data_IF_342467420496
#
_entry.id   IF_342467420496
#
_cell.length_a   1.000
_cell.length_b   1.000
_cell.length_c   1.000
_cell.angle_alpha   90.00
_cell.angle_beta   90.00
_cell.angle_gamma   90.00
#
_symmetry.space_group_name_H-M   'P 1'
#
loop_
_entity.id
_entity.type
_entity.pdbx_description
1 polymer ?
#
# COMPACT_ATOMS: atom_id res chain seq x y z
N UNK A 1 -23.51 15.10 -11.49
CA UNK A 1 -23.84 13.61 -11.00
C UNK A 1 -23.62 13.82 -9.41
N UNK A 2 -24.31 12.95 -8.64
CA UNK A 2 -23.99 13.04 -7.37
C UNK A 2 -22.19 12.10 -7.48
N UNK A 3 -21.64 12.79 -6.90
CA UNK A 3 -20.36 12.04 -6.33
C UNK A 3 -20.50 10.74 -5.26
N UNK A 4 -19.88 9.27 -5.67
CA UNK A 4 -19.94 8.63 -4.65
C UNK A 4 -20.30 8.87 -3.08
N UNK A 5 -20.77 7.98 -1.74
CA UNK A 5 -20.44 8.37 -0.51
C UNK A 5 -19.12 6.83 -0.37
N UNK A 6 -17.70 7.66 -0.60
CA UNK A 6 -16.78 7.02 -0.20
C UNK A 6 -16.25 6.33 1.42
N UNK A 7 -17.38 6.96 2.04
CA UNK A 7 -17.33 6.67 3.56
C UNK A 7 -17.89 5.20 3.66
N UNK A 8 -18.77 4.84 2.70
CA UNK A 8 -19.53 3.85 2.80
C UNK A 8 -18.87 2.56 2.26
N UNK A 9 -18.06 2.91 1.08
CA UNK A 9 -17.36 1.41 0.40
C UNK A 9 -16.24 1.22 1.54
N UNK A 10 -15.93 -0.05 1.54
CA UNK A 10 -14.70 -0.84 1.84
C UNK A 10 -13.36 -0.69 0.63
N UNK A 11 -12.62 -0.84 1.45
CA UNK A 11 -11.21 -0.91 0.49
C UNK A 11 -10.98 -1.75 -0.67
N UNK A 12 -11.62 -2.58 -1.29
CA UNK A 12 -11.97 -3.44 -2.74
C UNK A 12 -12.55 -2.16 -3.67
N UNK A 13 -13.87 -1.56 -2.84
CA UNK A 13 -14.85 -0.97 -3.59
C UNK A 13 -14.28 0.23 -3.97
N UNK A 14 -13.52 0.97 -3.17
CA UNK A 14 -12.62 2.34 -3.07
C UNK A 14 -11.74 1.78 -4.05
N UNK A 15 -11.03 0.92 -4.45
CA UNK A 15 -9.80 0.94 -5.29
C UNK A 15 -10.26 0.54 -6.52
N UNK A 16 -11.61 -0.21 -6.82
CA UNK A 16 -12.44 -0.34 -7.74
C UNK A 16 -12.72 0.62 -8.70
N UNK A 17 -13.37 1.69 -7.84
CA UNK A 17 -13.60 3.17 -7.77
C UNK A 17 -12.82 4.08 -8.71
N UNK A 18 -11.23 3.62 -7.61
CA UNK A 18 -10.04 4.68 -8.43
C UNK A 18 -9.68 4.50 -9.88
N UNK A 19 -9.45 3.49 -10.29
CA UNK A 19 -9.10 2.60 -10.74
C UNK A 19 -10.05 3.03 -12.32
N UNK A 20 -11.53 3.21 -12.01
CA UNK A 20 -12.03 3.77 -12.88
C UNK A 20 -12.08 4.92 -13.36
N UNK A 21 -12.07 5.91 -12.01
CA UNK A 21 -11.47 7.26 -12.23
C UNK A 21 -10.58 7.98 -12.23
N UNK A 22 -9.63 7.49 -12.83
CA UNK A 22 -8.03 7.65 -12.90
C UNK A 22 -8.08 9.74 -12.20
N UNK A 23 -8.87 10.31 -13.03
CA UNK A 23 -9.00 11.67 -13.10
C UNK A 23 -9.63 12.19 -11.14
N UNK A 24 -10.10 11.39 -10.98
CA UNK A 24 -10.46 12.25 -9.68
C UNK A 24 -9.94 12.10 -8.31
N UNK A 25 -8.58 13.18 -8.37
CA UNK A 25 -8.01 12.78 -7.55
C UNK A 25 -8.55 12.98 -5.93
N UNK A 26 -9.64 13.37 -5.60
CA UNK A 26 -10.63 13.25 -4.30
C UNK A 26 -10.36 11.49 -3.81
N UNK A 27 -11.07 11.26 -5.06
CA UNK A 27 -11.11 9.59 -4.42
C UNK A 27 -9.88 9.07 -4.18
N UNK A 28 -8.86 9.24 -4.88
CA UNK A 28 -7.19 8.51 -4.86
C UNK A 28 -7.16 9.22 -3.83
N UNK A 29 -6.87 10.46 -3.38
CA UNK A 29 -6.18 10.57 -1.59
C UNK A 29 -7.36 10.43 -1.05
N UNK A 30 -8.16 9.81 -0.70
CA UNK A 30 -9.36 8.96 0.13
C UNK A 30 -8.79 7.43 0.11
N UNK A 31 -8.49 7.51 -1.14
CA UNK A 31 -7.68 5.51 -0.89
C UNK A 31 -6.47 5.56 -0.51
N UNK A 32 -5.74 6.41 -0.71
CA UNK A 32 -4.12 6.61 -0.35
C UNK A 32 -4.12 7.01 1.28
N UNK A 33 -5.02 7.60 2.08
CA UNK A 33 -5.24 7.81 3.80
C UNK A 33 -5.89 6.76 3.55
N UNK A 34 -6.72 6.05 3.62
CA UNK A 34 -7.75 5.44 4.46
C UNK A 34 -6.37 3.55 3.93
N UNK A 35 -5.25 3.73 3.40
CA UNK A 35 -4.52 2.49 3.25
C UNK A 35 -3.30 2.99 4.29
N UNK A 36 -2.98 3.93 4.14
CA UNK A 36 -1.69 4.47 5.02
C UNK A 36 -2.00 4.65 6.32
N UNK A 37 -3.43 4.88 7.13
CA UNK A 37 -3.35 4.81 8.83
C UNK A 37 -2.80 4.56 9.39
N UNK A 38 -2.81 2.91 9.00
CA UNK A 38 -2.41 1.78 9.58
C UNK A 38 -1.16 1.70 9.65
N UNK A 39 -0.49 2.09 8.23
CA UNK A 39 0.54 1.50 7.91
C UNK A 39 1.86 2.31 9.20
N UNK A 40 2.78 1.20 9.37
CA UNK A 40 3.68 1.89 10.11
C UNK A 40 4.99 3.21 8.87
N UNK A 41 4.97 4.39 9.46
CA UNK A 41 5.64 5.36 9.02
C UNK A 41 7.61 5.38 8.67
N UNK A 42 7.43 3.80 9.39
CA UNK A 42 8.96 3.62 9.03
C UNK A 42 9.30 3.24 7.29
N UNK A 43 10.19 4.22 6.93
CA UNK A 43 10.71 4.73 5.59
C UNK A 43 11.87 3.28 5.46
N UNK A 44 12.57 2.54 4.31
CA UNK A 44 13.64 2.37 4.26
C UNK A 44 14.39 3.03 3.26
N UNK A 45 15.46 3.58 3.13
CA UNK A 45 16.33 3.58 2.02
C UNK A 45 16.13 2.63 0.88
N UNK A 46 16.72 3.24 -0.57
CA UNK A 46 16.33 2.08 -1.59
C UNK A 46 17.95 1.87 -1.47
N UNK A 47 18.11 0.67 -1.83
CA UNK A 47 19.28 -0.12 -2.11
C UNK A 47 20.18 0.51 -3.03
N UNK A 48 21.39 0.99 -2.56
CA UNK A 48 22.09 1.15 -3.97
C UNK A 48 23.42 0.71 -4.06
N UNK A 49 23.35 -0.19 -4.15
CA UNK A 49 23.94 -1.52 -4.53
C UNK A 49 23.84 -2.89 -4.89
N UNK A 50 23.98 -3.60 -6.01
CA UNK A 50 23.51 -5.09 -5.98
C UNK A 50 23.60 -5.72 -4.78
N UNK A 51 24.55 -5.58 -3.69
CA UNK A 51 24.72 -6.30 -2.13
C UNK A 51 24.17 -6.00 -1.55
N UNK A 52 23.30 -4.64 -1.26
CA UNK A 52 22.34 -4.38 -0.74
C UNK A 52 21.11 -4.69 -0.92
N UNK A 53 21.14 -4.91 -2.41
CA UNK A 53 19.90 -5.48 -2.92
C UNK A 53 19.51 -7.14 -2.21
N UNK A 54 20.62 -7.50 -2.73
CA UNK A 54 20.93 -9.08 -1.76
C UNK A 54 20.66 -9.13 -0.78
N UNK A 55 21.17 -8.26 0.54
CA UNK A 55 20.40 -7.86 1.74
C UNK A 55 19.35 -7.92 1.74
N UNK A 56 18.55 -7.23 0.94
CA UNK A 56 17.00 -7.42 1.34
C UNK A 56 16.28 -8.33 1.13
N UNK A 57 16.73 -9.37 -0.21
CA UNK A 57 16.36 -10.88 -0.54
C UNK A 57 16.45 -11.81 0.83
N UNK A 58 17.33 -11.53 1.54
CA UNK A 58 17.79 -12.35 2.71
C UNK A 58 17.05 -12.03 3.84
N UNK A 59 16.94 -10.64 4.33
CA UNK A 59 15.83 -10.28 5.01
C UNK A 59 14.69 -10.51 4.58
N UNK A 60 13.65 -10.44 3.49
CA UNK A 60 12.41 -10.63 3.10
C UNK A 60 12.35 -12.30 3.47
N UNK A 61 13.40 -13.12 3.02
CA UNK A 61 13.22 -14.59 2.70
C UNK A 61 13.12 -14.99 4.66
N UNK A 62 13.75 -14.25 5.52
CA UNK A 62 13.69 -14.62 7.09
C UNK A 62 12.63 -14.18 7.69
N UNK A 63 12.18 -12.96 6.90
CA UNK A 63 10.93 -12.73 7.50
C UNK A 63 9.75 -13.20 7.60
N UNK A 64 9.48 -14.08 5.93
CA UNK A 64 8.30 -15.28 5.76
C UNK A 64 8.54 -16.47 6.04
N UNK A 65 10.07 -17.05 6.75
CA UNK A 65 9.66 -18.05 7.53
C UNK A 65 9.32 -17.76 8.87
N UNK A 66 9.84 -16.59 9.51
CA UNK A 66 9.37 -15.99 10.81
C UNK A 66 8.02 -15.98 10.83
N UNK A 67 7.07 -15.79 9.97
CA UNK A 67 5.56 -15.35 9.86
C UNK A 67 4.62 -16.81 9.44
N UNK A 68 5.51 -18.16 8.93
CA UNK A 68 5.04 -19.28 8.98
C UNK A 68 5.10 -20.31 10.59
N UNK A 69 6.01 -20.03 11.04
CA UNK A 69 6.26 -20.43 12.28
C UNK A 69 5.09 -19.73 13.52
N UNK A 70 4.32 -18.46 13.34
CA UNK A 70 3.57 -18.28 14.27
C UNK A 70 2.09 -18.66 13.64
#
# INVERSE_FOLDING_TARGET
>A
MMKPDFYSMNKAQLRAYVIANPDDNKAFHLFVDRFTYEAPTETFDIPKSIAEVEEVDILIRKKLEQLKKK
#
